data_IF_252232093738
#
_entry.id   IF_252232093738
#
_cell.length_a   1.000
_cell.length_b   1.000
_cell.length_c   1.000
_cell.angle_alpha   90.00
_cell.angle_beta   90.00
_cell.angle_gamma   90.00
#
_symmetry.space_group_name_H-M   'P 1'
#
loop_
_entity.id
_entity.type
_entity.pdbx_description
1 polymer ?
#
# COMPACT_ATOMS: atom_id res chain seq x y z
N UNK A 1 20.79 -11.69 17.32
CA UNK A 1 20.74 -11.75 16.52
C UNK A 1 21.32 -10.47 15.40
N UNK A 2 22.44 -11.00 14.79
CA UNK A 2 24.00 -9.72 14.49
C UNK A 2 23.13 -8.42 13.94
N UNK A 3 23.62 -7.40 14.23
CA UNK A 3 23.00 -5.86 13.70
C UNK A 3 23.12 -5.72 12.42
N UNK A 4 24.36 -6.57 11.79
CA UNK A 4 25.01 -6.46 10.38
C UNK A 4 24.07 -7.41 9.54
N UNK A 5 23.18 -8.36 9.80
CA UNK A 5 22.28 -9.15 9.25
C UNK A 5 21.08 -8.51 9.02
N UNK A 6 20.42 -7.77 10.03
CA UNK A 6 19.28 -6.73 10.10
C UNK A 6 19.29 -5.86 9.46
N UNK A 7 20.33 -4.82 9.29
CA UNK A 7 20.90 -3.54 8.78
C UNK A 7 20.97 -3.88 7.34
N UNK A 8 21.22 -5.97 6.67
CA UNK A 8 20.82 -5.70 5.40
C UNK A 8 19.42 -6.24 4.69
N UNK A 9 19.29 -6.93 5.93
CA UNK A 9 17.53 -6.46 5.61
C UNK A 9 16.50 -5.70 5.32
N UNK A 10 16.65 -4.82 6.11
CA UNK A 10 16.40 -3.28 5.90
C UNK A 10 16.65 -2.24 4.75
N UNK A 11 17.60 -2.34 4.06
CA UNK A 11 18.28 -1.52 3.07
C UNK A 11 17.23 -1.57 2.16
N UNK A 12 16.73 -2.53 1.46
CA UNK A 12 15.96 -2.52 0.48
C UNK A 12 14.42 -1.57 0.65
N UNK A 13 14.54 -1.49 2.39
CA UNK A 13 13.18 -0.97 2.51
C UNK A 13 13.42 0.92 2.70
N UNK A 14 14.55 1.16 2.90
CA UNK A 14 15.39 2.42 3.18
C UNK A 14 15.17 3.16 1.52
N UNK A 15 15.31 2.26 0.58
CA UNK A 15 15.21 3.05 -0.82
C UNK A 15 13.63 3.15 -1.15
N UNK A 16 12.68 3.24 -0.59
CA UNK A 16 11.08 3.25 -0.88
C UNK A 16 10.50 4.49 -0.31
N UNK A 17 9.87 5.14 -0.91
CA UNK A 17 8.95 6.12 -0.36
C UNK A 17 8.69 5.95 1.11
N UNK A 18 9.20 6.84 2.23
CA UNK A 18 8.76 6.67 3.73
C UNK A 18 9.76 5.75 4.62
N UNK A 19 10.64 4.42 3.64
CA UNK A 19 11.53 3.85 4.11
C UNK A 19 12.14 4.23 4.98
N UNK A 20 13.22 5.28 5.42
CA UNK A 20 13.99 5.68 6.28
C UNK A 20 13.01 5.65 7.90
N UNK A 21 12.18 6.47 7.48
CA UNK A 21 10.88 6.97 8.89
C UNK A 21 10.81 5.31 9.45
N UNK A 22 10.16 4.43 8.49
CA UNK A 22 10.14 3.15 8.60
C UNK A 22 10.71 2.05 9.34
N UNK A 23 11.63 2.05 8.60
CA UNK A 23 13.27 1.02 9.13
C UNK A 23 13.30 1.47 10.19
N UNK A 24 13.78 3.19 11.00
CA UNK A 24 14.01 3.81 12.65
C UNK A 24 12.95 3.01 13.46
N UNK A 25 11.47 3.05 12.53
CA UNK A 25 10.91 2.41 13.84
C UNK A 25 11.24 1.13 13.94
N UNK A 26 11.25 0.61 12.84
CA UNK A 26 11.14 -1.16 13.00
C UNK A 26 12.39 -1.61 13.96
N UNK A 27 14.07 -0.66 14.02
CA UNK A 27 14.69 -0.36 14.84
C UNK A 27 14.80 -0.42 16.46
N UNK A 28 13.97 0.81 16.44
CA UNK A 28 13.61 1.26 17.87
C UNK A 28 12.61 -0.32 18.35
N UNK A 29 11.64 -0.48 17.55
CA UNK A 29 11.10 -1.91 18.33
C UNK A 29 11.94 -3.06 18.75
N UNK A 30 12.75 -3.22 17.67
CA UNK A 30 13.46 -4.47 18.60
C UNK A 30 14.41 -4.17 19.12
N UNK A 31 14.65 -3.09 19.42
CA UNK A 31 15.48 -2.01 21.32
C UNK A 31 14.66 -2.56 21.59
N UNK A 32 13.79 -2.04 21.80
CA UNK A 32 12.71 -2.01 22.85
C UNK A 32 12.39 -3.30 23.07
N UNK A 33 12.57 -4.54 22.07
CA UNK A 33 11.85 -5.77 22.43
C UNK A 33 13.03 -6.43 22.95
N UNK A 34 14.55 -5.92 23.14
CA UNK A 34 15.95 -6.66 23.39
C UNK A 34 15.88 -5.76 25.13
N UNK A 35 15.50 -4.78 25.05
CA UNK A 35 15.87 -4.14 26.91
C UNK A 35 13.99 -4.70 27.65
N UNK A 36 13.16 -5.25 27.00
CA UNK A 36 11.97 -5.53 27.46
C UNK A 36 10.85 -4.22 27.66
N UNK A 37 11.08 -3.07 26.82
CA UNK A 37 10.23 -2.18 27.30
C UNK A 37 9.20 -1.82 26.21
N UNK A 38 7.91 -2.87 27.22
CA UNK A 38 6.74 -2.60 26.69
C UNK A 38 5.65 -1.05 26.26
N UNK A 39 6.00 0.02 27.13
CA UNK A 39 5.55 0.82 26.97
C UNK A 39 6.29 1.47 25.29
N UNK A 40 7.84 0.97 25.07
CA UNK A 40 8.94 1.86 24.05
C UNK A 40 8.12 0.89 23.12
N UNK A 41 7.50 -0.76 22.71
CA UNK A 41 7.11 -1.20 21.80
C UNK A 41 5.49 -0.21 21.73
N UNK A 42 5.07 -0.51 22.59
CA UNK A 42 3.72 0.13 22.41
C UNK A 42 3.54 1.37 21.73
N UNK A 43 3.91 2.29 21.62
CA UNK A 43 4.46 3.31 21.37
C UNK A 43 5.06 3.44 20.00
N UNK A 44 5.47 1.97 19.53
CA UNK A 44 6.16 2.36 17.60
C UNK A 44 4.86 0.97 17.25
N UNK A 45 4.15 -0.12 18.27
CA UNK A 45 3.01 -0.39 17.47
C UNK A 45 1.96 0.78 17.00
N UNK A 46 1.44 1.81 17.92
CA UNK A 46 0.79 3.21 17.97
C UNK A 46 1.34 3.22 16.83
N UNK A 47 2.75 4.01 16.57
CA UNK A 47 3.04 4.38 15.15
C UNK A 47 2.54 3.40 13.98
N UNK A 48 3.10 2.69 13.63
CA UNK A 48 2.82 1.59 12.70
C UNK A 48 1.33 1.42 12.30
N UNK A 49 0.51 1.67 13.54
CA UNK A 49 -0.77 1.78 12.98
C UNK A 49 -1.61 2.91 12.54
N UNK A 50 -0.98 3.95 12.57
CA UNK A 50 -0.91 5.22 12.12
C UNK A 50 -2.01 5.96 13.12
N UNK A 51 -1.91 5.33 14.18
CA UNK A 51 -3.23 6.03 15.42
C UNK A 51 -2.52 7.37 16.05
N UNK A 52 -1.60 7.84 15.43
CA UNK A 52 -1.08 9.02 15.94
C UNK A 52 -1.53 10.16 14.92
N UNK A 53 -2.38 11.24 15.63
CA UNK A 53 -2.97 11.89 14.77
C UNK A 53 -2.31 13.88 14.44
N UNK A 54 -1.40 13.65 15.24
CA UNK A 54 -0.32 14.95 14.63
C UNK A 54 1.09 14.39 14.83
N UNK A 55 1.77 15.55 14.39
CA UNK A 55 3.27 14.81 14.49
C UNK A 55 4.01 15.22 15.95
N UNK A 56 2.84 16.58 16.67
CA UNK A 56 3.62 16.72 18.08
C UNK A 56 3.67 16.24 19.18
N UNK A 57 2.34 15.00 18.82
CA UNK A 57 2.17 14.14 19.75
C UNK A 57 3.47 13.22 19.31
N UNK A 58 3.76 12.30 18.13
CA UNK A 58 4.58 11.58 17.15
C UNK A 58 6.21 12.25 18.35
N UNK A 59 6.31 13.27 18.02
CA UNK A 59 7.24 14.04 18.56
C UNK A 59 7.48 13.62 19.88
N UNK A 60 6.72 13.86 20.69
CA UNK A 60 6.96 13.97 22.51
C UNK A 60 6.82 12.59 22.63
N UNK A 61 6.15 11.83 22.29
CA UNK A 61 6.05 10.14 22.28
C UNK A 61 7.32 9.39 21.85
N UNK A 62 7.85 9.65 20.73
CA UNK A 62 8.48 9.07 19.93
C UNK A 62 10.03 9.73 19.55
N UNK A 63 10.02 11.20 19.42
CA UNK A 63 10.89 12.13 19.06
C UNK A 63 10.50 11.82 17.44
N UNK A 64 9.89 11.24 16.94
CA UNK A 64 9.60 11.26 15.36
C UNK A 64 8.73 12.44 14.91
N UNK A 65 9.18 13.41 13.75
CA UNK A 65 7.86 14.02 13.23
C UNK A 65 7.24 13.97 12.08
N UNK A 66 7.30 12.31 11.79
CA UNK A 66 6.84 11.62 10.54
C UNK A 66 5.61 10.63 11.39
N UNK A 67 4.12 10.66 10.81
CA UNK A 67 3.06 10.20 10.85
C UNK A 67 2.38 9.43 9.75
N UNK A 68 1.72 8.58 10.12
CA UNK A 68 1.18 7.84 8.73
C UNK A 68 0.23 8.73 8.58
N UNK A 69 0.05 9.16 7.30
CA UNK A 69 -1.11 10.04 6.98
C UNK A 69 -2.05 9.19 5.95
N UNK A 70 -3.58 9.87 5.81
CA UNK A 70 -4.41 9.80 4.95
C UNK A 70 -4.14 9.73 3.51
N UNK A 71 -3.04 10.47 3.34
CA UNK A 71 -2.22 10.85 1.90
C UNK A 71 -1.40 9.63 1.82
N UNK A 72 -0.34 8.85 2.65
CA UNK A 72 0.77 8.25 2.59
C UNK A 72 0.32 6.93 3.23
N UNK A 73 -0.47 6.69 3.84
CA UNK A 73 -1.09 5.01 4.05
C UNK A 73 -0.86 4.09 3.30
N UNK A 74 -0.84 4.17 2.04
CA UNK A 74 -0.84 3.32 0.68
C UNK A 74 0.84 2.24 0.66
N UNK A 75 1.76 3.97 0.62
CA UNK A 75 3.17 4.05 0.25
C UNK A 75 3.26 3.05 1.98
N UNK A 76 3.13 3.27 2.87
CA UNK A 76 3.23 2.43 4.39
C UNK A 76 2.60 0.68 3.96
N UNK A 77 1.16 0.36 3.46
CA UNK A 77 1.27 -0.88 2.99
C UNK A 77 2.12 -0.91 1.98
N UNK A 78 2.55 -0.73 1.34
CA UNK A 78 3.98 -1.19 0.64
C UNK A 78 4.91 -1.49 0.97
N UNK A 79 5.61 -0.45 1.96
CA UNK A 79 6.80 -0.70 3.07
C UNK A 79 6.13 -2.50 3.79
N UNK A 80 5.15 -2.42 4.45
CA UNK A 80 4.95 -3.46 5.09
C UNK A 80 4.97 -4.52 4.26
N UNK A 81 4.24 -4.69 2.82
CA UNK A 81 4.34 -6.28 2.06
C UNK A 81 6.06 -6.34 2.08
N UNK A 82 6.76 -5.59 1.40
CA UNK A 82 8.16 -5.75 1.11
C UNK A 82 8.89 -6.28 2.95
N UNK A 83 8.65 -5.48 3.92
CA UNK A 83 9.09 -5.95 5.15
C UNK A 83 9.09 -7.58 5.44
N UNK A 84 7.85 -7.90 5.27
CA UNK A 84 7.26 -9.50 5.36
C UNK A 84 8.27 -10.42 3.89
N UNK A 85 8.17 -10.03 2.75
CA UNK A 85 9.24 -10.80 2.08
C UNK A 85 10.72 -10.53 2.41
N UNK A 86 10.96 -9.42 2.96
CA UNK A 86 12.61 -9.61 3.65
C UNK A 86 12.56 -10.25 4.89
N UNK A 87 11.45 -10.48 5.67
CA UNK A 87 11.54 -11.36 6.87
C UNK A 87 10.81 -13.14 6.34
N UNK A 88 11.19 -13.55 5.01
CA UNK A 88 11.25 -14.48 4.76
C UNK A 88 9.37 -15.05 4.24
N UNK A 89 8.78 -13.92 4.43
CA UNK A 89 7.00 -14.57 3.78
C UNK A 89 7.06 -14.67 2.28
N UNK A 90 6.08 -15.51 2.07
CA UNK A 90 6.11 -15.16 0.29
C UNK A 90 5.47 -13.60 -0.26
N UNK A 91 4.74 -13.45 0.57
CA UNK A 91 3.92 -11.81 0.36
C UNK A 91 2.66 -11.37 1.28
N UNK A 92 1.84 -10.17 0.72
CA UNK A 92 0.65 -10.20 1.64
C UNK A 92 0.01 -9.97 1.06
N UNK A 93 -1.77 -10.26 1.39
CA UNK A 93 -2.90 -10.59 0.91
C UNK A 93 -3.90 -9.33 1.84
N UNK A 94 -3.98 -8.81 0.92
CA UNK A 94 -4.86 -7.44 0.95
C UNK A 94 -6.39 -8.19 0.68
N UNK A 95 -7.53 -8.18 1.84
CA UNK A 95 -8.64 -8.87 1.22
C UNK A 95 -9.24 -7.30 1.75
N UNK A 96 -10.35 -6.64 0.82
CA UNK A 96 -11.05 -5.21 1.09
C UNK A 96 -12.26 -5.86 0.69
N UNK A 97 -12.75 -5.80 2.39
CA UNK A 97 -14.41 -6.13 2.28
C UNK A 97 -15.04 -4.79 2.22
N UNK A 98 -16.39 -4.49 1.55
CA UNK A 98 -17.82 -3.50 1.63
C UNK A 98 -17.39 -2.53 0.57
N UNK A 99 -16.23 -2.52 -0.33
CA UNK A 99 -15.84 -1.64 -1.29
C UNK A 99 -17.13 -0.83 -1.38
N UNK A 100 -18.19 -1.56 -1.50
CA UNK A 100 -19.90 -1.06 -2.45
C UNK A 100 -20.05 0.35 -1.26
N UNK A 101 -19.48 0.60 0.14
CA UNK A 101 -19.31 1.51 1.26
C UNK A 101 -19.22 2.28 0.21
N UNK A 102 -18.11 2.59 -0.58
CA UNK A 102 -17.86 3.71 -0.90
C UNK A 102 -18.90 5.24 -1.67
N UNK A 103 -19.51 4.40 -2.06
CA UNK A 103 -21.03 5.21 -2.84
C UNK A 103 -21.45 5.90 -1.66
N UNK A 104 -21.64 5.50 -0.47
CA UNK A 104 -21.99 6.11 0.92
C UNK A 104 -21.62 7.67 1.19
N UNK A 105 -19.91 7.54 0.67
CA UNK A 105 -19.68 9.07 1.55
C UNK A 105 -20.05 10.20 0.57
N UNK A 106 -20.51 10.53 1.76
CA UNK A 106 -22.01 12.25 1.17
C UNK A 106 -20.80 13.17 0.54
N UNK A 107 -19.84 13.44 0.64
CA UNK A 107 -18.61 14.41 -0.15
C UNK A 107 -18.03 13.80 -1.50
N UNK A 108 -18.50 14.12 -2.84
CA UNK A 108 -17.99 14.06 -4.12
C UNK A 108 -16.69 13.68 -3.81
N UNK A 109 -15.81 14.77 -3.69
CA UNK A 109 -14.36 14.48 -3.72
C UNK A 109 -13.58 13.40 -3.21
N UNK A 110 -13.72 13.58 -1.56
CA UNK A 110 -13.22 12.19 -0.89
C UNK A 110 -13.43 11.36 -1.39
N UNK A 111 -15.04 11.02 -1.90
CA UNK A 111 -15.35 9.86 -3.05
C UNK A 111 -14.82 9.63 -3.80
N UNK A 112 -14.51 10.53 -4.69
CA UNK A 112 -13.02 9.99 -5.93
C UNK A 112 -12.07 10.10 -5.20
N UNK A 113 -11.23 10.23 -4.35
CA UNK A 113 -10.32 10.26 -3.70
C UNK A 113 -10.57 8.78 -3.58
N UNK A 114 -10.88 8.60 -2.66
CA UNK A 114 -10.80 6.98 -2.26
C UNK A 114 -10.86 6.06 -3.67
N UNK A 115 -11.76 5.97 -4.58
CA UNK A 115 -12.21 5.73 -5.53
C UNK A 115 -10.54 5.23 -6.90
N UNK A 116 -10.03 6.41 -6.77
CA UNK A 116 -8.56 6.38 -7.37
C UNK A 116 -7.20 6.06 -6.63
N UNK A 117 -7.63 6.20 -5.11
CA UNK A 117 -6.36 5.00 -4.11
C UNK A 117 -6.91 3.55 -4.51
N UNK A 118 -7.69 2.76 -4.80
CA UNK A 118 -8.10 1.51 -4.87
C UNK A 118 -7.89 1.23 -6.04
N UNK A 119 -7.79 2.64 -7.25
CA UNK A 119 -7.66 1.60 -8.53
C UNK A 119 -6.07 1.71 -8.49
N UNK A 120 -5.52 2.72 -7.92
CA UNK A 120 -3.81 2.78 -8.02
C UNK A 120 -3.27 1.49 -7.41
N UNK A 121 -3.48 1.02 -5.78
CA UNK A 121 -3.20 -0.10 -5.34
C UNK A 121 -3.69 -1.34 -6.10
N UNK A 122 -4.95 -1.48 -7.02
CA UNK A 122 -5.13 -2.56 -8.51
C UNK A 122 -4.43 -2.55 -9.44
N UNK A 123 -3.64 -1.50 -9.70
CA UNK A 123 -3.00 -1.38 -11.09
C UNK A 123 -2.08 -1.47 -10.96
N UNK A 124 -1.34 -1.29 -9.39
CA UNK A 124 0.29 -1.58 -8.71
C UNK A 124 0.37 -2.75 -8.70
N UNK A 125 -1.12 -3.41 -8.45
CA UNK A 125 -0.54 -5.34 -8.48
C UNK A 125 -0.60 -5.80 -9.99
N UNK A 126 -1.52 -5.38 -10.55
CA UNK A 126 -1.54 -5.75 -12.22
C UNK A 126 -0.14 -5.70 -12.84
N UNK A 127 -0.03 -4.74 -12.81
CA UNK A 127 1.19 -4.24 -13.26
C UNK A 127 2.47 -4.43 -12.86
N UNK A 128 2.81 -5.39 -12.00
CA UNK A 128 3.46 -5.96 -10.93
C UNK A 128 4.44 -4.95 -10.49
N UNK A 129 4.05 -3.93 -10.32
CA UNK A 129 4.72 -2.74 -9.10
C UNK A 129 4.53 -2.27 -8.07
N UNK A 130 3.77 -3.50 -7.59
CA UNK A 130 3.84 -4.20 -6.14
C UNK A 130 4.58 -5.64 -5.99
N UNK A 131 4.93 -6.13 -7.45
CA UNK A 131 6.41 -7.28 -6.85
C UNK A 131 7.81 -6.94 -6.54
N UNK A 132 7.64 -7.10 -5.39
CA UNK A 132 8.91 -6.81 -4.66
C UNK A 132 10.12 -7.61 -4.86
N UNK A 133 10.31 -7.91 -5.77
CA UNK A 133 11.27 -9.09 -6.00
C UNK A 133 12.68 -8.00 -6.09
N UNK A 134 13.31 -8.41 -4.60
CA UNK A 134 14.47 -7.95 -4.42
C UNK A 134 15.38 -8.59 -5.76
N UNK A 135 16.28 -7.94 -6.07
CA UNK A 135 17.26 -7.77 -7.60
C UNK A 135 18.12 -8.85 -6.92
N UNK A 136 17.99 -9.97 -7.22
CA UNK A 136 19.06 -11.45 -7.17
C UNK A 136 19.94 -11.44 -8.27
N UNK A 137 21.11 -10.25 -7.78
CA UNK A 137 21.72 -10.46 -9.14
C UNK A 137 22.17 -11.96 -9.04
N UNK A 138 21.95 -12.62 -9.83
CA UNK A 138 22.69 -14.27 -10.33
C UNK A 138 22.19 -15.24 -9.77
N UNK A 139 21.05 -15.41 -10.76
CA UNK A 139 21.24 -16.83 -11.51
C UNK A 139 19.78 -17.06 -12.31
N UNK A 140 20.09 -17.28 -13.82
CA UNK A 140 19.54 -17.75 -14.98
C UNK A 140 18.44 -18.93 -14.68
N UNK A 141 17.27 -18.86 -13.92
CA UNK A 141 16.39 -19.80 -13.74
C UNK A 141 15.39 -19.72 -15.24
N UNK A 142 15.33 -20.47 -16.20
CA UNK A 142 14.47 -20.37 -17.20
C UNK A 142 13.22 -21.03 -16.62
N UNK A 143 12.25 -20.06 -15.88
CA UNK A 143 10.81 -20.22 -15.60
C UNK A 143 10.17 -19.99 -16.65
N UNK A 144 9.02 -21.02 -17.07
CA UNK A 144 8.47 -20.78 -18.12
C UNK A 144 7.55 -19.42 -18.36
N UNK A 145 7.32 -18.82 -19.32
CA UNK A 145 6.39 -18.28 -19.64
C UNK A 145 5.02 -18.35 -19.71
N UNK A 146 4.51 -18.33 -18.45
CA UNK A 146 3.18 -18.33 -18.72
C UNK A 146 2.11 -16.71 -19.76
N UNK A 147 1.69 -17.08 -20.89
CA UNK A 147 0.89 -15.44 -20.99
C UNK A 147 0.06 -14.67 -20.40
N UNK A 148 0.12 -13.65 -20.44
CA UNK A 148 -0.48 -13.19 -19.84
C UNK A 148 -2.26 -12.98 -19.86
N UNK A 149 -2.90 -12.95 -18.63
CA UNK A 149 -4.28 -13.27 -19.11
C UNK A 149 -4.61 -12.55 -19.61
N UNK A 150 -5.55 -12.66 -20.41
CA UNK A 150 -6.73 -12.01 -21.19
C UNK A 150 -7.35 -10.71 -20.57
N UNK A 151 -7.14 -9.46 -21.27
CA UNK A 151 -7.30 -8.32 -21.07
C UNK A 151 -9.10 -8.84 -20.85
N UNK A 152 -9.75 -8.65 -19.30
CA UNK A 152 -10.89 -8.69 -19.41
C UNK A 152 -11.32 -7.50 -19.59
N UNK A 153 -12.09 -6.66 -20.31
CA UNK A 153 -12.96 -5.74 -20.94
C UNK A 153 -13.85 -5.73 -20.51
N UNK A 154 -14.22 -5.02 -18.94
CA UNK A 154 -15.32 -4.56 -18.66
C UNK A 154 -16.49 -4.00 -19.49
N UNK A 155 -17.06 -4.30 -20.56
CA UNK A 155 -18.10 -3.61 -20.78
C UNK A 155 -18.81 -2.77 -20.31
N UNK A 156 -18.65 -1.40 -20.24
CA UNK A 156 -19.83 -0.25 -19.41
C UNK A 156 -21.37 -0.87 -20.12
N UNK A 157 -22.26 -0.19 -19.46
CA UNK A 157 -23.68 -0.44 -19.90
C UNK A 157 -23.88 0.04 -21.11
N UNK A 158 -24.34 -0.26 -22.59
CA UNK A 158 -24.72 0.34 -23.39
C UNK A 158 -25.84 1.14 -23.22
N UNK A 159 -25.26 2.48 -23.41
CA UNK A 159 -26.33 3.75 -23.28
C UNK A 159 -27.14 3.96 -24.39
N UNK A 160 -28.55 4.00 -23.95
CA UNK A 160 -29.92 3.53 -25.08
C UNK A 160 -29.84 4.43 -26.16
N UNK A 161 -29.77 3.96 -27.45
CA UNK A 161 -30.23 5.19 -28.49
C UNK A 161 -31.28 5.89 -28.50
N UNK A 162 -30.89 7.31 -28.72
CA UNK A 162 -32.38 8.06 -28.22
C UNK A 162 -32.73 7.98 -30.29
N UNK A 163 -33.49 7.21 -30.41
CA UNK A 163 -34.25 7.55 -31.73
C UNK A 163 -35.12 8.66 -31.47
N UNK A 164 -34.63 9.80 -32.60
CA UNK A 164 -35.38 11.30 -32.76
C UNK A 164 -36.51 10.62 -33.90
N UNK A 165 -37.25 11.76 -33.41
CA UNK A 165 -38.90 11.78 -34.03
C UNK A 165 -39.04 12.10 -35.68
N UNK A 166 -38.98 10.66 -36.58
CA UNK A 166 -39.25 11.44 -38.25
C UNK A 166 -39.96 12.03 -38.39
N UNK A 167 -39.38 14.00 -38.47
CA UNK A 167 -40.39 14.95 -39.05
C UNK A 167 -41.35 14.40 -40.29
N UNK A 168 -42.23 13.77 -39.94
CA UNK A 168 -43.30 14.05 -41.39
C UNK A 168 -43.52 15.13 -41.82
N UNK A 169 -42.96 15.26 -43.47
CA UNK A 169 -43.91 16.43 -44.39
C UNK A 169 -45.11 15.48 -44.75
N UNK A 170 -46.08 16.76 -44.81
CA UNK A 170 -47.46 16.84 -45.17
C UNK A 170 -47.46 17.61 -46.76
N UNK A 171 -48.36 17.15 -47.80
CA UNK A 171 -48.06 18.07 -49.05
C UNK A 171 -48.45 19.47 -49.33
#
# INVERSE_FOLDING_TARGET
VDESVVNAQLAPLEEMVHGFDFTRMLRRYRAAVSEGDEEAMSRVTKWIRGEYRTKSEARAELGSSTIISDDDWYDYVKLIARFLVCSGYKGMLVLIDELVNLYKIPNAITRQYNYEKILTMYNDTLQGKAQYRGHDHGRHANLHRRPPPRRVLLRGPAQPTRSGPLCARRP
#
